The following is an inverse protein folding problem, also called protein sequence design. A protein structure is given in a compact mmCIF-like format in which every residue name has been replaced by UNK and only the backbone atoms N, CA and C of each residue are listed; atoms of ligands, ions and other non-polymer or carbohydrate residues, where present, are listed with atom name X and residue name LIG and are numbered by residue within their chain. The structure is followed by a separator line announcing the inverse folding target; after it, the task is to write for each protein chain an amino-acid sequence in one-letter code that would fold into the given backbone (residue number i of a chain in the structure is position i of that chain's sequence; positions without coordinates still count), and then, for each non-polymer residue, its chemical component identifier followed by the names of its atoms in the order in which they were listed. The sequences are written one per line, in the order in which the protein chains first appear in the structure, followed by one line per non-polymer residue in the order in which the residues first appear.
data_IF_577633807207
#
_entry.id   IF_577633807207
#
_cell.length_a   1.000
_cell.length_b   1.000
_cell.length_c   1.000
_cell.angle_alpha   90.00
_cell.angle_beta   90.00
_cell.angle_gamma   90.00
#
_symmetry.space_group_name_H-M   'P 1'
#
loop_
_entity.id
_entity.type
_entity.pdbx_description
1 polymer ?
#
# COMPACT_ATOMS: atom_id res chain seq x y z
N UNK A 1 -24.95 26.78 10.97
CA UNK A 1 -23.19 27.20 10.17
C UNK A 1 -23.05 25.95 10.83
N UNK A 2 -23.03 24.66 9.52
CA UNK A 2 -22.42 23.65 9.49
C UNK A 2 -21.00 23.44 9.08
N UNK A 3 -19.82 22.99 10.10
CA UNK A 3 -18.51 22.83 9.36
C UNK A 3 -18.32 21.06 9.27
N UNK A 4 -18.22 20.90 7.90
CA UNK A 4 -17.85 20.03 7.50
C UNK A 4 -16.85 19.49 7.74
N UNK A 5 -16.76 18.91 8.77
CA UNK A 5 -15.50 18.31 9.70
C UNK A 5 -15.33 16.62 8.79
N UNK A 6 -14.77 16.65 7.10
CA UNK A 6 -14.28 15.12 6.90
C UNK A 6 -13.00 14.69 7.76
N UNK A 7 -12.98 13.75 8.62
CA UNK A 7 -11.86 13.16 8.92
C UNK A 7 -10.47 12.62 7.94
N UNK A 8 -9.76 13.22 8.14
CA UNK A 8 -8.79 13.37 6.69
C UNK A 8 -7.85 12.09 7.83
N UNK A 9 -7.75 11.00 7.30
CA UNK A 9 -7.16 9.89 7.60
C UNK A 9 -6.25 9.44 6.04
N UNK A 10 -4.97 9.95 6.20
CA UNK A 10 -4.33 9.35 4.72
C UNK A 10 -4.18 8.12 5.04
N UNK A 11 -4.42 6.99 4.62
CA UNK A 11 -4.07 5.47 4.39
C UNK A 11 -2.55 5.39 2.78
N UNK A 12 -1.69 5.40 3.59
CA UNK A 12 -0.56 5.43 2.50
C UNK A 12 -0.89 3.20 2.54
N UNK A 13 -1.18 2.94 1.43
CA UNK A 13 -0.36 1.56 0.94
C UNK A 13 0.72 1.36 0.79
N UNK A 14 1.64 1.25 2.26
CA UNK A 14 3.00 1.12 1.99
C UNK A 14 3.19 -0.39 2.25
N UNK A 15 3.43 -1.36 1.42
CA UNK A 15 4.08 -2.84 1.52
C UNK A 15 5.60 -2.52 1.43
N UNK A 16 6.13 -2.24 2.95
CA UNK A 16 7.46 -2.28 3.19
C UNK A 16 7.78 -2.83 4.47
N UNK A 17 8.38 -4.16 4.57
CA UNK A 17 8.69 -4.83 6.29
C UNK A 17 10.24 -4.63 5.65
N UNK A 18 10.84 -4.38 6.00
CA UNK A 18 12.34 -4.36 6.35
C UNK A 18 12.80 -2.55 7.70
N UNK A 19 13.66 -3.17 8.55
CA UNK A 19 13.86 -1.99 9.23
C UNK A 19 15.45 -2.19 9.25
N UNK A 20 16.06 -1.10 8.20
CA UNK A 20 17.33 -0.69 8.53
C UNK A 20 17.46 0.69 7.17
N UNK A 21 18.26 1.24 7.68
CA UNK A 21 18.43 2.81 7.22
C UNK A 21 17.60 3.71 7.14
N UNK A 22 18.10 5.12 7.70
CA UNK A 22 17.53 6.74 7.80
C UNK A 22 16.42 6.59 6.86
N UNK A 23 15.65 7.69 6.48
CA UNK A 23 14.89 7.72 5.46
C UNK A 23 15.73 8.68 4.53
N UNK A 24 15.99 8.20 3.29
CA UNK A 24 16.59 8.89 2.20
C UNK A 24 15.69 10.37 2.06
N UNK A 25 15.61 10.88 1.89
CA UNK A 25 15.34 12.46 1.78
C UNK A 25 15.83 12.44 -0.09
N UNK A 26 14.21 11.86 -0.40
CA UNK A 26 14.18 11.60 -2.15
C UNK A 26 14.33 13.13 -2.27
N UNK A 27 15.78 13.41 -3.31
CA UNK A 27 16.51 14.70 -3.64
C UNK A 27 15.40 14.70 -4.94
N UNK A 28 14.67 16.06 -4.37
CA UNK A 28 13.44 16.27 -5.94
C UNK A 28 14.38 16.82 -7.12
N UNK A 29 15.46 17.34 -7.28
CA UNK A 29 16.11 17.30 -8.61
C UNK A 29 16.74 16.04 -8.98
N UNK A 30 16.86 14.97 -8.63
CA UNK A 30 17.00 13.57 -9.15
C UNK A 30 16.66 13.06 -10.01
N UNK A 31 17.66 13.32 -11.31
CA UNK A 31 17.01 12.97 -12.72
C UNK A 31 16.46 11.42 -12.70
N UNK A 32 15.01 11.18 -13.45
CA UNK A 32 14.22 9.95 -13.02
C UNK A 32 15.09 9.26 -14.11
N UNK A 33 15.88 8.18 -14.03
CA UNK A 33 16.17 6.94 -14.23
C UNK A 33 15.34 6.26 -15.09
N UNK A 34 15.59 5.48 -16.03
CA UNK A 34 14.95 4.84 -17.11
C UNK A 34 15.82 3.69 -17.61
N UNK A 35 15.51 2.44 -17.31
CA UNK A 35 16.30 1.07 -17.83
C UNK A 35 16.29 0.80 -18.91
N UNK A 36 14.88 1.55 -19.78
CA UNK A 36 14.43 1.17 -21.17
C UNK A 36 14.10 2.35 -21.79
N UNK A 37 14.66 2.84 -23.19
CA UNK A 37 13.84 4.36 -23.50
C UNK A 37 12.56 4.45 -24.29
N UNK A 38 12.33 2.75 -24.52
CA UNK A 38 11.00 3.27 -25.09
C UNK A 38 9.79 2.80 -23.87
N UNK A 39 10.14 2.44 -22.70
CA UNK A 39 9.15 2.75 -21.16
C UNK A 39 9.02 4.23 -21.13
N UNK A 40 9.79 4.97 -21.32
CA UNK A 40 10.17 6.38 -21.50
C UNK A 40 9.57 7.26 -21.90
N UNK A 41 8.95 6.99 -23.57
CA UNK A 41 8.69 7.27 -24.76
C UNK A 41 7.21 7.27 -24.41
N UNK A 42 6.52 6.00 -24.55
CA UNK A 42 5.68 5.43 -23.54
C UNK A 42 5.14 6.58 -22.05
N UNK A 43 5.15 6.35 -21.83
CA UNK A 43 5.16 7.05 -20.11
C UNK A 43 5.01 8.62 -20.73
N UNK A 44 6.12 9.28 -21.75
CA UNK A 44 5.66 10.68 -21.71
C UNK A 44 4.63 11.13 -22.79
N UNK A 45 4.60 10.07 -23.95
CA UNK A 45 3.01 10.35 -24.72
C UNK A 45 1.61 9.93 -23.77
N UNK A 46 1.83 9.09 -22.97
CA UNK A 46 0.75 8.74 -21.86
C UNK A 46 0.56 9.88 -21.14
N UNK A 47 1.31 10.48 -20.74
CA UNK A 47 0.97 11.70 -19.39
C UNK A 47 0.62 12.85 -20.16
N UNK A 48 1.32 13.05 -21.49
CA UNK A 48 0.75 14.47 -22.34
C UNK A 48 -0.40 14.03 -22.92
N UNK A 49 -1.14 12.80 -22.93
CA UNK A 49 -2.46 12.78 -23.03
C UNK A 49 -3.15 12.95 -22.19
N UNK A 50 -3.26 13.31 -20.66
CA UNK A 50 -3.89 13.82 -19.57
C UNK A 50 -4.15 15.47 -19.44
N UNK A 51 -3.18 16.10 -20.25
CA UNK A 51 -2.92 17.22 -20.11
C UNK A 51 -4.29 17.94 -20.38
N UNK A 52 -5.14 17.41 -21.45
CA UNK A 52 -6.60 17.89 -21.59
C UNK A 52 -7.25 17.56 -21.03
N UNK A 53 -7.48 16.71 -20.11
CA UNK A 53 -8.39 16.16 -19.64
C UNK A 53 -8.54 16.69 -17.62
N UNK A 54 -7.17 16.51 -17.35
CA UNK A 54 -6.60 16.61 -15.81
C UNK A 54 -5.91 17.67 -15.85
N UNK A 55 -5.29 18.73 -16.77
CA UNK A 55 -4.98 19.82 -16.11
C UNK A 55 -2.84 19.13 -15.78
N UNK A 56 -2.16 18.40 -15.91
CA UNK A 56 -1.21 17.79 -15.67
C UNK A 56 -0.18 18.35 -16.51
N UNK A 57 0.72 19.01 -15.96
CA UNK A 57 2.55 19.80 -16.47
C UNK A 57 3.24 18.31 -16.50
N UNK A 58 3.23 18.07 -17.24
CA UNK A 58 4.35 17.18 -17.74
C UNK A 58 5.61 17.31 -17.28
N UNK A 59 6.16 18.22 -17.68
CA UNK A 59 7.24 19.45 -17.45
C UNK A 59 7.97 19.12 -15.64
N UNK A 60 6.89 18.78 -14.95
CA UNK A 60 7.41 19.35 -13.31
C UNK A 60 7.06 17.82 -12.67
N UNK A 61 7.13 16.34 -13.84
CA UNK A 61 7.50 14.80 -12.95
C UNK A 61 8.80 15.01 -12.12
N UNK A 62 8.77 14.35 -11.15
CA UNK A 62 9.51 14.00 -10.25
C UNK A 62 9.27 12.86 -9.20
N UNK A 63 10.66 12.11 -8.86
CA UNK A 63 10.20 10.68 -7.88
C UNK A 63 9.00 11.10 -6.68
N UNK A 64 8.20 10.34 -6.34
CA UNK A 64 7.05 10.64 -4.96
C UNK A 64 7.96 9.88 -4.00
N UNK A 65 7.84 8.32 -4.50
CA UNK A 65 8.60 7.35 -3.36
C UNK A 65 8.87 6.03 -4.47
N UNK A 66 9.79 5.75 -3.82
CA UNK A 66 10.13 3.74 -3.72
C UNK A 66 9.11 2.99 -3.07
N UNK A 67 9.08 1.77 -4.11
CA UNK A 67 7.91 0.82 -3.16
C UNK A 67 9.49 -0.41 -3.63
N UNK A 68 8.97 -0.99 -2.74
CA UNK A 68 9.79 -2.48 -2.57
C UNK A 68 9.38 -2.93 -3.76
N UNK A 69 8.02 -3.19 -4.70
CA UNK A 69 7.96 -3.90 -5.62
C UNK A 69 8.55 -3.20 -6.93
N UNK A 70 8.00 -3.92 -7.97
CA UNK A 70 8.09 -3.07 -9.53
C UNK A 70 7.73 -1.66 -9.95
N UNK A 71 6.99 -1.54 -8.85
CA UNK A 71 5.97 0.19 -9.14
C UNK A 71 6.87 1.19 -8.99
N UNK A 72 6.76 2.32 -9.80
CA UNK A 72 7.13 3.69 -9.29
C UNK A 72 6.26 4.44 -9.25
N UNK A 73 6.63 5.64 -8.43
CA UNK A 73 5.21 6.76 -8.01
C UNK A 73 5.95 7.99 -8.29
N UNK A 74 5.49 8.55 -9.37
CA UNK A 74 5.95 10.08 -9.57
C UNK A 74 5.06 10.86 -9.13
N UNK A 75 5.50 12.67 -8.62
CA UNK A 75 4.50 13.17 -8.49
C UNK A 75 4.41 14.27 -9.74
N UNK A 76 3.38 14.97 -10.17
CA UNK A 76 3.36 15.80 -11.26
C UNK A 76 2.42 16.77 -10.53
N UNK A 77 2.66 18.02 -11.18
CA UNK A 77 1.71 19.54 -10.71
C UNK A 77 0.43 19.37 -11.92
N UNK A 78 -0.05 19.64 -11.07
CA UNK A 78 -1.58 20.02 -11.85
C UNK A 78 -2.00 21.66 -11.92
N UNK A 79 -2.77 21.83 -12.75
CA UNK A 79 -3.44 23.53 -12.82
C UNK A 79 -4.14 23.46 -11.16
N UNK A 80 -4.42 22.75 -10.59
CA UNK A 80 -5.65 22.88 -9.14
C UNK A 80 -4.68 21.99 -8.00
N UNK A 81 -3.39 21.73 -8.40
CA UNK A 81 -2.60 21.08 -7.18
C UNK A 81 -1.79 19.86 -7.86
N UNK A 82 -1.47 18.82 -7.39
CA UNK A 82 -0.58 17.70 -7.52
C UNK A 82 -0.92 16.05 -7.98
N UNK A 83 -0.79 15.52 -8.97
CA UNK A 83 -1.32 13.94 -8.76
C UNK A 83 -0.06 13.16 -8.58
N UNK A 84 -0.15 11.84 -8.40
CA UNK A 84 1.01 10.94 -8.37
C UNK A 84 0.59 9.52 -9.78
N UNK A 85 1.42 10.01 -10.38
CA UNK A 85 1.52 8.85 -11.88
C UNK A 85 2.36 7.70 -11.10
N UNK A 86 1.42 6.86 -11.24
CA UNK A 86 2.18 5.26 -11.14
C UNK A 86 2.08 4.37 -12.14
N UNK A 87 3.71 3.99 -12.46
CA UNK A 87 4.20 3.33 -13.42
C UNK A 87 4.66 1.76 -12.82
N UNK A 88 3.34 1.13 -13.20
CA UNK A 88 3.68 -0.54 -13.20
C UNK A 88 4.23 -1.59 -14.20
N UNK A 89 4.74 -1.81 -14.68
CA UNK A 89 5.40 -2.32 -15.92
C UNK A 89 4.40 -3.83 -15.88
N UNK A 90 4.01 -4.25 -16.79
CA UNK A 90 2.65 -5.20 -16.94
C UNK A 90 2.98 -6.67 -17.29
N UNK A 91 4.33 -7.01 -17.52
CA UNK A 91 4.84 -7.80 -17.00
C UNK A 91 5.62 -8.50 -16.07
N UNK A 92 5.45 -7.74 -14.98
CA UNK A 92 5.91 -8.00 -13.87
C UNK A 92 4.67 -7.03 -12.79
N UNK A 93 3.94 -6.41 -12.81
CA UNK A 93 2.86 -6.00 -11.71
C UNK A 93 1.31 -5.93 -12.52
N UNK A 94 0.77 -6.76 -11.36
CA UNK A 94 -1.15 -7.07 -12.14
C UNK A 94 -1.75 -5.93 -11.15
N UNK A 95 -2.10 -4.85 -12.23
CA UNK A 95 -2.95 -3.72 -11.14
C UNK A 95 -4.48 -3.71 -10.85
N UNK A 96 -4.52 -4.78 -11.32
CA UNK A 96 -6.41 -5.25 -11.13
C UNK A 96 -6.86 -5.04 -9.37
N UNK A 97 -5.78 -5.68 -8.89
CA UNK A 97 -6.26 -6.01 -6.96
C UNK A 97 -6.00 -4.21 -6.86
N UNK A 98 -5.30 -3.33 -7.28
CA UNK A 98 -4.89 -2.06 -6.54
C UNK A 98 -6.69 -1.57 -7.45
N UNK A 99 -6.64 -1.49 -8.21
CA UNK A 99 -7.56 -0.92 -8.59
C UNK A 99 -9.42 -1.30 -8.02
N UNK A 100 -9.48 -2.84 -7.81
CA UNK A 100 -10.51 -3.32 -7.05
C UNK A 100 -10.31 -3.20 -5.83
N UNK A 101 -9.18 -2.70 -4.90
CA UNK A 101 -9.44 -2.18 -3.59
C UNK A 101 -9.18 -1.05 -3.33
N UNK A 102 -8.78 -0.06 -4.58
CA UNK A 102 -9.14 0.88 -3.95
C UNK A 102 -10.84 1.83 -4.12
N UNK A 103 -11.49 1.02 -5.04
CA UNK A 103 -12.99 1.30 -5.99
C UNK A 103 -13.46 0.84 -4.09
N UNK A 104 -13.50 -0.56 -3.59
CA UNK A 104 -13.67 -0.62 -2.35
C UNK A 104 -13.52 -0.15 -1.44
N UNK A 105 -12.31 0.80 -1.15
CA UNK A 105 -12.13 1.49 -0.06
C UNK A 105 -13.11 2.90 -0.17
N UNK A 106 -13.51 3.58 -1.18
CA UNK A 106 -14.05 4.47 -2.01
C UNK A 106 -15.53 4.78 -1.33
N UNK A 107 -16.14 3.60 -1.82
CA UNK A 107 -17.02 3.18 -1.59
C UNK A 107 -17.58 2.56 -0.39
N UNK A 108 -16.63 2.15 0.49
CA UNK A 108 -16.96 2.51 1.76
C UNK A 108 -16.50 3.70 2.86
N UNK A 109 -16.85 4.86 2.10
CA UNK A 109 -16.22 5.73 2.53
C UNK A 109 -15.20 6.76 2.91
N UNK A 110 -13.76 5.56 2.89
CA UNK A 110 -12.79 5.84 3.22
C UNK A 110 -11.80 6.71 2.02
N UNK A 111 -11.29 7.54 2.52
CA UNK A 111 -10.10 7.58 1.88
C UNK A 111 -9.31 7.10 1.29
N UNK A 112 -9.32 6.98 0.07
CA UNK A 112 -8.05 6.49 -0.91
C UNK A 112 -8.32 7.06 -2.25
N UNK A 113 -6.66 6.70 -2.69
CA UNK A 113 -6.47 7.67 -4.04
C UNK A 113 -7.68 6.91 -4.93
N UNK A 114 -8.30 8.27 -5.65
CA UNK A 114 -8.94 8.13 -6.93
C UNK A 114 -8.54 7.85 -8.22
N UNK A 115 -8.76 6.91 -9.00
CA UNK A 115 -8.04 6.56 -10.39
C UNK A 115 -8.71 7.48 -10.91
N UNK A 116 -8.02 8.63 -11.55
CA UNK A 116 -8.05 9.63 -12.50
C UNK A 116 -8.40 9.26 -13.90
N UNK A 117 -7.24 8.05 -14.03
CA UNK A 117 -6.79 7.88 -15.64
C UNK A 117 -6.19 6.35 -15.42
N UNK A 118 -6.47 5.18 -16.49
CA UNK A 118 -6.05 3.83 -16.14
C UNK A 118 -5.55 3.43 -17.40
N UNK A 119 -4.40 3.24 -17.97
CA UNK A 119 -4.10 2.82 -19.36
C UNK A 119 -3.42 1.31 -18.72
N UNK A 120 -4.48 0.35 -18.74
CA UNK A 120 -4.15 -1.09 -18.44
C UNK A 120 -3.59 -1.79 -19.30
N UNK A 121 -3.43 -1.66 -20.54
CA UNK A 121 -2.27 -2.23 -21.52
C UNK A 121 -0.93 -1.88 -21.54
N UNK A 122 -0.29 -0.70 -20.71
CA UNK A 122 0.73 -0.44 -20.91
C UNK A 122 1.02 0.07 -18.87
N UNK A 123 0.07 -0.26 -18.05
CA UNK A 123 0.31 -0.28 -16.82
C UNK A 123 0.77 0.93 -16.21
N UNK A 124 -0.01 2.45 -16.44
CA UNK A 124 0.32 3.60 -16.30
C UNK A 124 -1.39 3.77 -15.31
N UNK A 125 -1.14 4.53 -14.31
CA UNK A 125 -2.29 4.98 -13.41
C UNK A 125 -1.68 6.52 -13.40
N UNK A 126 -2.92 7.70 -13.42
CA UNK A 126 -3.04 9.33 -12.63
C UNK A 126 -3.93 8.75 -11.65
N UNK A 127 -3.32 9.03 -10.05
CA UNK A 127 -3.97 8.73 -9.38
C UNK A 127 -4.33 10.61 -8.63
N UNK A 128 -5.03 10.36 -7.69
CA UNK A 128 -5.11 11.80 -6.77
C UNK A 128 -3.79 11.69 -5.90
N UNK A 129 -3.18 12.45 -5.30
CA UNK A 129 -2.59 12.75 -4.65
C UNK A 129 -2.47 13.08 -3.15
N UNK A 130 -2.34 12.14 -2.18
CA UNK A 130 -3.20 12.08 -1.19
C UNK A 130 -1.77 12.42 0.68
N UNK A 131 -1.02 13.07 -0.08
CA UNK A 131 0.55 14.10 0.47
C UNK A 131 1.49 13.21 0.44
N UNK A 132 2.41 13.49 1.43
CA UNK A 132 3.45 12.91 1.33
C UNK A 132 3.98 12.59 2.64
N UNK A 133 3.15 12.84 3.89
CA UNK A 133 3.63 12.68 4.95
C UNK A 133 3.03 11.26 5.57
N UNK A 134 3.48 10.50 5.74
CA UNK A 134 2.39 9.07 6.43
C UNK A 134 2.53 9.19 8.43
N UNK A 135 1.48 8.19 8.92
CA UNK A 135 1.56 8.11 10.30
C UNK A 135 2.83 8.25 11.23
N UNK A 136 3.91 7.42 10.26
CA UNK A 136 5.25 7.32 10.65
C UNK A 136 6.21 8.69 11.08
N UNK A 137 6.02 9.81 10.59
CA UNK A 137 6.71 10.96 9.97
C UNK A 137 5.97 11.88 10.82
N UNK A 138 4.64 11.76 11.26
CA UNK A 138 3.73 12.33 12.73
C UNK A 138 4.19 11.95 13.77
N UNK A 139 4.25 10.21 13.85
CA UNK A 139 4.01 10.11 15.28
C UNK A 139 5.22 10.79 15.88
N UNK A 140 4.74 11.61 17.53
CA UNK A 140 5.90 11.96 18.62
C UNK A 140 6.23 10.52 19.32
N UNK A 141 7.37 9.84 18.83
CA UNK A 141 8.36 8.60 19.60
C UNK A 141 8.45 9.05 21.23
N UNK A 142 8.96 10.30 21.88
CA UNK A 142 8.80 10.70 23.25
C UNK A 142 7.74 11.16 24.11
N UNK A 143 6.73 11.11 23.19
CA UNK A 143 5.49 11.45 24.31
C UNK A 143 3.96 10.88 23.08
N UNK A 144 4.22 9.39 24.04
CA UNK A 144 2.96 8.34 22.82
C UNK A 144 2.08 8.78 23.38
N UNK A 145 1.92 9.46 24.24
CA UNK A 145 0.11 10.04 24.50
C UNK A 145 -0.53 11.64 23.56
N UNK A 146 0.44 11.84 23.16
CA UNK A 146 0.16 12.75 21.72
C UNK A 146 0.02 12.20 20.81
N UNK A 147 0.08 11.27 20.41
CA UNK A 147 -0.84 10.37 19.88
C UNK A 147 -1.76 9.75 19.49
N UNK A 148 -2.60 9.75 20.73
CA UNK A 148 -3.60 8.95 20.77
C UNK A 148 -4.70 9.50 19.47
N UNK A 149 -5.01 10.47 19.47
CA UNK A 149 -5.62 10.86 18.39
C UNK A 149 -5.42 10.52 17.04
N UNK A 150 -4.27 10.36 16.95
CA UNK A 150 -4.02 9.44 15.10
C UNK A 150 -4.34 8.03 15.35
N UNK A 151 -3.96 7.34 16.13
CA UNK A 151 -4.69 6.33 17.02
C UNK A 151 -6.13 5.88 16.41
N UNK A 152 -6.71 6.97 17.18
CA UNK A 152 -8.52 6.49 16.62
C UNK A 152 -8.85 7.14 15.75
N UNK A 153 -8.16 7.58 14.92
CA UNK A 153 -8.31 8.20 13.95
C UNK A 153 -8.50 6.92 12.87
N UNK A 154 -7.26 6.47 12.86
CA UNK A 154 -6.63 4.89 12.46
C UNK A 154 -7.90 3.55 12.92
N UNK A 155 -7.97 3.69 13.49
CA UNK A 155 -9.39 2.43 14.31
C UNK A 155 -10.44 2.87 13.85
N UNK A 156 -11.17 4.04 13.01
CA UNK A 156 -12.26 4.21 13.21
C UNK A 156 -12.24 4.23 11.45
N UNK A 157 -11.23 4.32 11.02
CA UNK A 157 -10.92 3.61 9.95
C UNK A 157 -11.02 2.26 9.29
N UNK A 158 -10.43 1.61 10.26
CA UNK A 158 -10.41 0.33 10.39
C UNK A 158 -11.83 -0.80 10.86
N UNK A 159 -12.36 0.18 11.26
CA UNK A 159 -13.57 -0.64 11.86
C UNK A 159 -14.80 0.37 11.14
N UNK A 160 -14.51 1.03 10.10
CA UNK A 160 -15.27 1.71 8.69
C UNK A 160 -15.35 0.34 7.85
N UNK A 161 -13.83 0.07 7.39
CA UNK A 161 -13.45 -0.92 6.57
C UNK A 161 -13.80 -2.39 6.67
N UNK A 162 -14.31 -2.87 7.71
CA UNK A 162 -14.53 -4.03 8.91
C UNK A 162 -16.16 -3.91 8.30
N UNK A 163 -16.42 -3.13 8.51
CA UNK A 163 -17.95 -2.62 8.94
C UNK A 163 -18.49 -3.03 7.20
N UNK A 164 -17.68 -2.43 6.11
CA UNK A 164 -18.32 -2.35 4.47
C UNK A 164 -18.27 -4.04 4.18
N UNK A 165 -17.87 -4.84 4.88
CA UNK A 165 -17.23 -6.44 4.21
C UNK A 165 -18.52 -6.69 3.83
N UNK A 166 -18.21 -7.74 2.79
CA UNK A 166 -18.96 -8.53 2.42
C UNK A 166 -19.01 -9.87 1.73
N UNK A 167 -19.54 -10.90 1.81
CA UNK A 167 -19.10 -12.21 1.44
C UNK A 167 -18.49 -12.27 0.10
N UNK A 168 -17.78 -13.03 -0.16
CA UNK A 168 -17.12 -13.60 -1.22
C UNK A 168 -16.74 -12.74 -2.83
N UNK A 169 -16.45 -11.04 -2.18
CA UNK A 169 -16.29 -9.74 -2.65
C UNK A 169 -14.56 -10.44 -2.36
N UNK A 170 -14.10 -10.42 -1.48
CA UNK A 170 -12.64 -10.41 -1.17
C UNK A 170 -11.95 -12.16 -1.20
N UNK A 171 -10.92 -12.26 -1.88
CA UNK A 171 -10.46 -14.30 -1.48
C UNK A 171 -11.00 -14.30 0.38
N UNK A 172 -11.15 -15.68 0.59
CA UNK A 172 -10.90 -15.53 1.73
C UNK A 172 -9.42 -15.71 2.40
N UNK A 173 -9.08 -15.44 3.83
CA UNK A 173 -7.98 -15.57 4.97
C UNK A 173 -8.38 -16.96 5.27
N UNK A 174 -8.57 -18.16 4.06
CA UNK A 174 -8.37 -19.17 4.61
C UNK A 174 -7.43 -20.03 5.24
N UNK A 175 -7.21 -21.20 5.50
CA UNK A 175 -6.19 -22.15 6.49
C UNK A 175 -5.05 -22.13 5.43
N UNK A 176 -5.08 -22.07 4.29
CA UNK A 176 -3.49 -22.65 3.35
C UNK A 176 -3.20 -21.10 3.59
N UNK A 177 -3.80 -20.22 3.43
CA UNK A 177 -3.12 -18.37 3.63
C UNK A 177 -2.55 -18.29 5.26
N UNK A 178 -3.30 -18.79 6.00
CA UNK A 178 -2.72 -19.01 7.55
C UNK A 178 -1.27 -19.89 7.94
N UNK A 179 -1.38 -20.85 7.06
CA UNK A 179 -0.64 -21.49 7.36
C UNK A 179 0.78 -20.73 6.42
N UNK A 180 0.85 -20.47 5.17
CA UNK A 180 1.69 -20.15 4.68
C UNK A 180 1.97 -18.69 5.68
N UNK A 181 1.65 -17.35 5.80
CA UNK A 181 2.04 -17.39 6.56
C UNK A 181 2.90 -16.89 8.10
N UNK A 182 2.67 -17.86 8.80
CA UNK A 182 2.69 -18.89 9.67
C UNK A 182 4.48 -19.50 9.26
N UNK A 183 4.44 -20.39 8.31
CA UNK A 183 5.82 -20.65 8.02
C UNK A 183 6.90 -19.80 7.51
N UNK A 184 6.33 -18.64 7.21
CA UNK A 184 7.76 -17.65 6.90
C UNK A 184 8.32 -17.35 8.57
N UNK A 185 7.80 -17.66 9.74
CA UNK A 185 8.76 -17.32 10.79
C UNK A 185 9.90 -18.75 10.87
N UNK A 186 9.40 -20.03 10.73
CA UNK A 186 10.74 -21.31 10.77
C UNK A 186 11.38 -20.93 9.49
N UNK A 187 10.89 -20.34 8.17
CA UNK A 187 11.41 -20.88 6.92
C UNK A 187 12.73 -19.59 6.90
N UNK A 188 11.96 -18.55 6.96
CA UNK A 188 12.79 -17.39 6.85
C UNK A 188 13.84 -16.78 8.28
N UNK A 189 12.89 -16.72 9.46
CA UNK A 189 13.48 -16.24 10.58
C UNK A 189 14.57 -17.08 11.23
N UNK A 190 13.62 -18.36 11.41
CA UNK A 190 14.75 -19.48 12.54
C UNK A 190 16.13 -19.62 11.25
N UNK A 191 15.49 -19.96 9.85
CA UNK A 191 16.56 -21.19 9.25
C UNK A 191 17.80 -19.96 8.54
N UNK A 192 16.44 -19.20 7.91
CA UNK A 192 17.81 -18.52 6.67
C UNK A 192 18.31 -17.32 7.51
N UNK A 193 17.80 -16.32 8.24
CA UNK A 193 18.07 -15.58 9.20
C UNK A 193 19.01 -15.76 10.59
N UNK A 194 18.29 -16.54 11.70
CA UNK A 194 18.88 -17.19 12.47
C UNK A 194 20.46 -18.35 12.08
N UNK A 195 19.85 -18.85 10.95
CA UNK A 195 20.79 -19.94 10.94
C UNK A 195 20.68 -20.85 11.98
N UNK A 196 19.69 -21.22 12.66
CA UNK A 196 18.97 -22.35 13.40
C UNK A 196 18.52 -23.33 12.30
N UNK A 197 19.27 -24.55 13.10
CA UNK A 197 18.82 -26.08 12.59
C UNK A 197 17.03 -26.15 13.84
N UNK A 198 16.55 -26.55 13.13
CA UNK A 198 15.40 -26.91 13.71
C UNK A 198 15.16 -28.22 14.04
N UNK A 199 14.78 -28.93 15.17
CA UNK A 199 14.95 -30.36 15.53
C UNK A 199 13.33 -31.09 14.89
N UNK A 200 12.81 -32.30 15.51
CA UNK A 200 11.55 -32.80 15.20
C UNK A 200 11.01 -32.22 16.42
N UNK A 201 11.29 -32.49 17.68
CA UNK A 201 10.73 -31.80 18.69
C UNK A 201 10.18 -30.53 18.16
N UNK A 202 11.41 -29.54 18.27
CA UNK A 202 10.76 -28.10 18.28
C UNK A 202 10.03 -27.96 16.73
N UNK A 203 9.82 -29.03 15.34
CA UNK A 203 8.87 -28.71 14.46
C UNK A 203 7.39 -29.13 14.98
N UNK A 204 7.76 -30.33 15.66
CA UNK A 204 5.99 -30.89 16.49
C UNK A 204 5.52 -29.46 17.57
N UNK A 205 6.02 -28.88 18.23
CA UNK A 205 5.81 -27.51 18.80
C UNK A 205 5.23 -26.53 18.46
N UNK A 206 6.26 -26.04 16.69
CA UNK A 206 5.90 -25.29 16.41
C UNK A 206 4.02 -25.31 15.51
N UNK A 207 4.23 -26.84 14.92
CA UNK A 207 2.96 -27.45 13.89
C UNK A 207 1.97 -27.18 15.21
N UNK A 208 1.87 -27.97 16.26
CA UNK A 208 0.87 -27.64 17.18
C UNK A 208 0.15 -26.04 17.66
N UNK A 209 1.38 -25.17 17.73
CA UNK A 209 1.19 -23.81 18.28
C UNK A 209 0.68 -23.07 16.61
N UNK A 210 1.04 -23.31 15.77
CA UNK A 210 0.69 -22.75 14.39
C UNK A 210 -1.33 -23.26 14.56
N UNK A 211 -1.74 -24.55 14.66
CA UNK A 211 -2.76 -25.34 14.28
C UNK A 211 -3.80 -24.30 15.40
N UNK A 212 -3.22 -24.40 16.43
CA UNK A 212 -4.04 -23.57 17.70
C UNK A 212 -4.31 -22.16 17.20
N UNK A 213 -3.30 -21.63 16.45
CA UNK A 213 -3.55 -20.08 16.05
C UNK A 213 -4.65 -20.31 15.21
N UNK A 214 -4.25 -20.96 13.95
CA UNK A 214 -5.32 -21.21 12.85
C UNK A 214 -6.78 -21.29 13.05
N UNK A 215 -6.48 -22.83 13.98
CA UNK A 215 -7.87 -22.69 14.76
C UNK A 215 -8.67 -21.37 14.81
N UNK A 216 -8.42 -20.66 16.29
CA UNK A 216 -8.51 -19.46 16.83
C UNK A 216 -8.91 -18.45 15.43
N UNK A 217 -8.13 -17.95 14.57
CA UNK A 217 -8.38 -17.12 13.54
C UNK A 217 -9.68 -17.78 12.49
N UNK A 218 -9.70 -19.13 12.30
CA UNK A 218 -10.78 -19.17 11.67
C UNK A 218 -12.54 -19.21 11.94
N UNK A 219 -12.10 -19.42 13.43
CA UNK A 219 -13.49 -19.36 13.91
C UNK A 219 -13.95 -18.25 14.69
N UNK A 220 -12.84 -16.74 13.98
CA UNK A 220 -13.19 -15.43 14.04
C UNK A 220 -14.35 -15.27 13.31
N UNK A 221 -15.35 -14.10 13.24
CA UNK A 221 -15.99 -14.02 12.15
C UNK A 221 -14.79 -12.56 11.12
N UNK A 222 -15.23 -13.25 9.92
CA UNK A 222 -14.93 -12.62 8.46
C UNK A 222 -14.91 -11.39 8.58
N UNK A 223 -13.96 -10.65 8.56
CA UNK A 223 -13.79 -8.92 7.74
C UNK A 223 -13.01 -9.08 7.19
N UNK A 224 -13.03 -7.94 6.05
CA UNK A 224 -11.41 -7.41 5.87
C UNK A 224 -10.77 -6.93 6.96
N UNK A 225 -9.87 -7.37 5.69
CA UNK A 225 -8.38 -7.59 6.98
C UNK A 225 -7.35 -6.59 5.81
N UNK A 226 -6.87 -5.38 6.20
CA UNK A 226 -6.14 -4.49 5.79
C UNK A 226 -4.82 -5.29 5.29
N UNK A 227 -3.83 -5.98 6.48
CA UNK A 227 -2.63 -6.81 6.12
C UNK A 227 -1.44 -5.91 6.03
N UNK A 228 -1.24 -4.30 6.97
CA UNK A 228 -0.32 -3.79 6.83
C UNK A 228 -0.67 -3.16 8.36
#
# INVERSE_FOLDING_TARGET
MSGDLRPFVEFRLSMSTTPTSQPSGVNPSASIEWAQPERQAAFHQWLNAQVAAHGVRPDTVRAASADASFRRYFRVDTTHGTCIVMDAPPDKENCEPFVRIARLMLDAGLYAPRILAWDEPQGFMLLDDIGSQTMMDVINRDDPQANHGLYMRALDALLTLQQSSRPSVLPPYDEALLQRELSLFPDWYLTQHRQLQIDSSQREMLDKTFQTIVQRNLAAPSVYVHRD
#
